data_IF_941852462497
#
_entry.id   IF_941852462497
#
_cell.length_a   1.000
_cell.length_b   1.000
_cell.length_c   1.000
_cell.angle_alpha   90.00
_cell.angle_beta   90.00
_cell.angle_gamma   90.00
#
_symmetry.space_group_name_H-M   'P 1'
#
loop_
_entity.id
_entity.type
_entity.pdbx_description
1 polymer ?
#
# COMPACT_ATOMS: atom_id res chain seq x y z
N UNK A 1 17.17 -9.40 13.20
CA UNK A 1 16.07 -8.08 13.40
C UNK A 1 15.64 -8.48 11.85
N UNK A 2 16.40 -7.36 10.85
CA UNK A 2 16.52 -7.30 9.11
C UNK A 2 16.30 -8.62 8.62
N UNK A 3 17.36 -9.52 8.97
CA UNK A 3 17.46 -10.44 8.22
C UNK A 3 15.84 -11.61 8.50
N UNK A 4 15.38 -11.61 9.66
CA UNK A 4 13.99 -12.04 10.40
C UNK A 4 12.77 -11.87 9.38
N UNK A 5 12.51 -10.28 9.48
CA UNK A 5 11.76 -9.51 8.86
C UNK A 5 11.95 -9.72 7.09
N UNK A 6 12.84 -9.70 6.14
CA UNK A 6 13.14 -10.41 5.08
C UNK A 6 12.69 -12.03 4.70
N UNK A 7 12.64 -12.50 6.18
CA UNK A 7 12.06 -14.40 6.29
C UNK A 7 11.09 -14.14 5.65
N UNK A 8 10.39 -13.19 6.74
CA UNK A 8 8.84 -12.93 6.78
C UNK A 8 7.81 -12.87 5.79
N UNK A 9 8.97 -11.56 5.27
CA UNK A 9 8.29 -11.05 3.70
C UNK A 9 8.03 -11.77 2.59
N UNK A 10 9.62 -13.06 2.84
CA UNK A 10 9.22 -13.84 1.66
C UNK A 10 8.95 -14.99 1.88
N UNK A 11 8.10 -15.26 3.30
CA UNK A 11 7.11 -15.92 3.31
C UNK A 11 5.41 -15.84 3.02
N UNK A 12 5.73 -14.55 3.61
CA UNK A 12 3.93 -13.64 2.85
C UNK A 12 4.11 -13.33 1.29
N UNK A 13 5.27 -13.47 0.58
CA UNK A 13 5.10 -13.55 -1.20
C UNK A 13 4.89 -14.66 -2.04
N UNK A 14 5.39 -15.98 -1.04
CA UNK A 14 5.31 -17.48 -1.09
C UNK A 14 3.85 -17.59 -1.43
N UNK A 15 2.82 -17.07 -0.61
CA UNK A 15 1.36 -17.31 0.11
C UNK A 15 0.99 -16.60 -1.00
N UNK A 16 1.50 -14.95 -1.82
CA UNK A 16 0.40 -13.98 -1.90
C UNK A 16 0.56 -14.20 -3.41
N UNK A 17 1.97 -14.58 -4.29
CA UNK A 17 1.94 -14.56 -5.49
C UNK A 17 1.48 -15.50 -6.27
N UNK A 18 0.06 -16.03 -7.15
CA UNK A 18 -0.40 -16.45 -7.84
C UNK A 18 -1.07 -15.64 -8.79
N UNK A 19 -1.71 -16.44 -9.50
CA UNK A 19 -2.55 -15.88 -10.43
C UNK A 19 -4.42 -16.07 -9.66
N UNK A 20 -4.48 -14.37 -9.48
CA UNK A 20 -5.98 -14.30 -8.03
C UNK A 20 -6.97 -12.95 -8.81
N UNK A 21 -6.73 -13.05 -9.86
CA UNK A 21 -8.19 -12.42 -10.77
C UNK A 21 -9.26 -12.50 -10.22
N UNK A 22 -10.25 -11.72 -9.55
CA UNK A 22 -11.34 -11.70 -8.52
C UNK A 22 -12.23 -12.53 -9.74
N UNK A 23 -12.14 -12.81 -11.23
CA UNK A 23 -13.86 -12.80 -11.96
C UNK A 23 -12.84 -14.34 -12.83
N UNK A 24 -11.67 -14.29 -13.10
CA UNK A 24 -11.28 -15.66 -13.70
C UNK A 24 -10.08 -16.48 -13.38
N UNK A 25 -9.77 -15.88 -12.02
CA UNK A 25 -8.68 -16.75 -11.06
C UNK A 25 -9.22 -16.86 -9.59
N UNK A 26 -10.82 -16.76 -9.40
CA UNK A 26 -11.80 -16.58 -8.23
C UNK A 26 -10.92 -17.75 -7.25
N UNK A 27 -9.95 -19.08 -7.80
CA UNK A 27 -9.49 -19.98 -6.15
C UNK A 27 -8.35 -19.42 -5.85
N UNK A 28 -7.38 -18.52 -6.57
CA UNK A 28 -6.47 -17.86 -5.87
C UNK A 28 -6.66 -16.44 -5.21
N UNK A 29 -7.93 -15.41 -6.01
CA UNK A 29 -8.29 -14.57 -4.85
C UNK A 29 -8.96 -15.08 -3.61
N UNK A 30 -9.69 -15.95 -3.52
CA UNK A 30 -9.78 -16.18 -2.61
C UNK A 30 -9.15 -16.70 -1.23
N UNK A 31 -8.13 -17.59 -1.46
CA UNK A 31 -6.83 -18.30 -0.99
C UNK A 31 -6.45 -16.73 -0.47
N UNK A 32 -5.91 -15.82 -1.21
CA UNK A 32 -5.29 -14.34 -1.05
C UNK A 32 -5.85 -13.76 -0.24
N UNK A 33 -7.33 -13.99 -0.07
CA UNK A 33 -8.06 -13.06 0.79
C UNK A 33 -8.02 -13.98 2.24
N UNK A 34 -8.45 -14.89 1.97
CA UNK A 34 -8.49 -16.03 3.57
C UNK A 34 -7.44 -15.91 3.78
N UNK A 35 -5.75 -15.84 3.37
CA UNK A 35 -4.88 -15.48 3.56
C UNK A 35 -4.17 -14.72 4.87
N UNK A 36 -4.70 -13.18 3.96
CA UNK A 36 -4.68 -11.68 4.43
C UNK A 36 -5.39 -12.11 5.83
N UNK A 37 -6.63 -12.61 5.84
CA UNK A 37 -7.78 -12.73 7.09
C UNK A 37 -7.17 -12.90 8.34
N UNK A 38 -6.63 -14.35 7.94
CA UNK A 38 -5.77 -15.50 8.58
C UNK A 38 -4.60 -14.52 9.41
N UNK A 39 -3.32 -13.46 8.52
CA UNK A 39 -2.52 -13.39 8.85
C UNK A 39 -2.79 -11.99 9.89
N UNK A 40 -4.02 -11.32 9.59
CA UNK A 40 -4.49 -9.97 10.35
C UNK A 40 -5.17 -10.74 12.18
N UNK A 41 -5.96 -11.65 11.58
CA UNK A 41 -6.60 -12.59 12.87
C UNK A 41 -5.45 -12.66 14.13
N UNK A 42 -4.24 -12.88 13.87
CA UNK A 42 -3.37 -13.27 14.61
C UNK A 42 -2.96 -12.07 16.04
N UNK A 43 -3.79 -10.83 15.29
CA UNK A 43 -3.56 -9.49 16.01
C UNK A 43 -5.04 -8.81 16.34
N UNK A 44 -6.00 -9.46 16.24
CA UNK A 44 -7.39 -9.03 16.43
C UNK A 44 -8.64 -9.55 15.74
N UNK A 45 -9.02 -9.05 15.91
CA UNK A 45 -10.64 -9.67 14.90
C UNK A 45 -10.80 -8.91 13.39
N UNK A 46 -10.30 -9.43 12.65
CA UNK A 46 -10.64 -8.55 11.18
C UNK A 46 -12.15 -8.99 10.68
N UNK A 47 -12.64 -7.37 10.54
CA UNK A 47 -13.51 -6.78 10.27
C UNK A 47 -14.08 -7.16 8.78
N UNK A 48 -14.76 -7.40 8.28
CA UNK A 48 -15.32 -7.36 6.61
C UNK A 48 -16.41 -6.44 6.46
N UNK A 49 -16.15 -5.89 5.64
CA UNK A 49 -16.56 -4.88 5.05
C UNK A 49 -16.75 -4.81 3.17
N UNK A 50 -18.25 -5.03 3.19
CA UNK A 50 -19.42 -5.77 1.97
C UNK A 50 -19.37 -5.01 1.25
N UNK A 51 -19.22 -4.89 -0.46
CA UNK A 51 -20.09 -3.90 -1.25
C UNK A 51 -20.49 -4.77 -2.37
N UNK A 52 -21.29 -4.18 -3.39
CA UNK A 52 -21.74 -4.82 -4.60
C UNK A 52 -20.72 -4.26 -5.36
N UNK A 53 -20.57 -4.68 -6.49
CA UNK A 53 -20.40 -4.45 -8.03
C UNK A 53 -20.70 -5.54 -8.86
N UNK A 54 -21.45 -5.19 -10.13
CA UNK A 54 -22.38 -5.99 -11.48
C UNK A 54 -23.17 -7.42 -10.26
N UNK A 55 -23.68 -6.71 -9.69
CA UNK A 55 -24.72 -7.51 -8.42
C UNK A 55 -23.98 -8.80 -7.93
N UNK A 56 -22.68 -8.72 -8.12
CA UNK A 56 -21.86 -9.61 -7.11
C UNK A 56 -21.16 -9.04 -5.75
N UNK A 57 -21.09 -9.53 -4.77
CA UNK A 57 -20.41 -9.47 -3.44
C UNK A 57 -19.33 -9.78 -3.39
N UNK A 58 -18.17 -8.43 -2.94
CA UNK A 58 -17.21 -8.20 -2.66
C UNK A 58 -17.01 -8.01 -1.21
N UNK A 59 -15.59 -7.87 -1.10
CA UNK A 59 -15.05 -7.84 0.05
C UNK A 59 -13.86 -6.70 0.72
N UNK A 60 -13.52 -5.84 1.64
CA UNK A 60 -12.17 -5.55 2.05
C UNK A 60 -12.02 -5.99 3.68
N UNK A 61 -11.16 -6.67 3.87
CA UNK A 61 -10.41 -6.91 5.06
C UNK A 61 -10.14 -5.82 5.78
N UNK A 62 -10.60 -5.70 6.91
CA UNK A 62 -10.08 -4.68 8.14
C UNK A 62 -9.68 -5.18 9.56
N UNK A 63 -8.29 -4.97 9.79
CA UNK A 63 -8.30 -5.16 11.15
C UNK A 63 -7.70 -3.58 11.98
N UNK A 64 -8.24 -3.61 12.78
CA UNK A 64 -8.16 -2.27 13.57
C UNK A 64 -7.04 -2.85 14.96
N UNK A 65 -6.18 -1.88 15.49
CA UNK A 65 -5.62 -1.59 15.99
C UNK A 65 -5.29 -0.79 17.09
N UNK A 66 -5.63 -1.04 18.31
CA UNK A 66 -4.99 0.16 19.58
C UNK A 66 -4.61 0.09 20.97
N UNK A 67 -3.34 -0.27 20.46
CA UNK A 67 -2.11 -0.77 22.19
C UNK A 67 -1.93 0.34 23.51
N UNK A 68 -2.71 1.40 23.26
CA UNK A 68 -2.70 2.34 24.39
C UNK A 68 -4.65 3.05 24.08
N UNK A 69 -5.22 2.17 25.31
CA UNK A 69 -6.57 3.28 25.39
C UNK A 69 -7.18 4.72 25.37
N UNK A 70 -5.74 5.60 25.97
CA UNK A 70 -5.49 6.53 25.96
C UNK A 70 -5.87 7.27 24.66
N UNK A 71 -5.13 7.21 23.25
CA UNK A 71 -5.22 7.58 21.84
C UNK A 71 -6.44 6.63 20.94
N UNK A 72 -7.66 5.67 21.55
CA UNK A 72 -8.61 5.30 21.21
C UNK A 72 -9.55 5.93 20.41
N UNK A 73 -9.81 7.65 21.36
CA UNK A 73 -10.69 8.41 20.58
C UNK A 73 -10.04 9.33 19.27
N UNK A 74 -9.05 9.54 19.66
CA UNK A 74 -8.47 9.86 18.08
C UNK A 74 -8.83 8.91 16.57
N UNK A 75 -8.61 9.91 15.49
CA UNK A 75 -8.87 9.23 14.24
C UNK A 75 -7.63 8.55 14.13
N UNK A 76 -7.94 7.48 13.89
CA UNK A 76 -7.12 6.56 12.65
C UNK A 76 -6.23 6.81 11.60
N UNK A 77 -5.00 6.09 11.47
CA UNK A 77 -3.75 6.14 10.91
C UNK A 77 -4.31 4.74 10.17
N UNK A 78 -5.05 5.10 8.88
CA UNK A 78 -5.25 3.93 8.05
C UNK A 78 -4.09 3.53 7.04
N UNK A 79 -4.07 2.47 6.56
CA UNK A 79 -3.06 1.54 6.17
C UNK A 79 -3.86 0.84 5.18
N UNK A 80 -3.18 0.77 3.66
CA UNK A 80 -3.89 -0.32 2.75
C UNK A 80 -3.01 -0.54 2.23
N UNK A 81 -3.66 -2.03 1.28
CA UNK A 81 -3.19 -2.16 -0.27
C UNK A 81 -4.24 -3.19 -0.75
N UNK A 82 -3.84 -3.03 -2.06
CA UNK A 82 -5.22 -4.08 -2.41
C UNK A 82 -4.48 -5.91 -2.56
N UNK A 83 -5.60 -6.34 -2.41
CA UNK A 83 -5.04 -8.12 -2.47
C UNK A 83 -5.29 -8.87 -3.97
N UNK A 84 -6.43 -8.16 -5.01
CA UNK A 84 -6.32 -8.74 -6.24
C UNK A 84 -5.47 -8.19 -7.05
N UNK A 85 -5.45 -9.06 -7.92
CA UNK A 85 -4.14 -8.86 -9.06
C UNK A 85 -5.03 -8.63 -10.77
N UNK A 86 -4.42 -8.47 -11.60
CA UNK A 86 -5.15 -8.44 -13.15
C UNK A 86 -4.98 -9.88 -13.46
N UNK A 87 -5.75 -10.30 -14.50
CA UNK A 87 -5.76 -11.72 -15.37
C UNK A 87 -4.53 -11.71 -16.09
N UNK A 88 -4.01 -13.22 -15.73
CA UNK A 88 -2.21 -13.64 -16.64
C UNK A 88 -1.54 -13.09 -15.55
N UNK A 89 -1.38 -12.32 -14.57
CA UNK A 89 -0.32 -11.86 -14.14
C UNK A 89 -0.55 -12.69 -13.03
N UNK A 90 0.99 -13.02 -12.14
CA UNK A 90 0.73 -13.38 -10.47
C UNK A 90 1.06 -12.61 -9.90
N UNK A 91 1.10 -11.39 -10.66
CA UNK A 91 1.05 -9.81 -9.13
C UNK A 91 1.92 -9.57 -8.33
N UNK A 92 3.43 -9.96 -8.34
CA UNK A 92 4.59 -10.25 -7.35
C UNK A 92 4.72 -9.13 -7.15
N UNK A 93 5.33 -7.95 -7.61
CA UNK A 93 5.23 -6.93 -7.56
C UNK A 93 3.74 -6.10 -7.02
N UNK A 94 3.00 -6.42 -7.86
CA UNK A 94 1.44 -5.85 -8.14
C UNK A 94 0.29 -6.43 -7.70
N UNK A 95 -0.27 -6.59 -6.26
CA UNK A 95 0.77 -5.54 -5.10
C UNK A 95 0.60 -6.60 -4.32
N UNK A 96 1.44 -8.03 -4.63
CA UNK A 96 1.78 -8.61 -3.29
C UNK A 96 3.05 -8.02 -2.22
N UNK A 97 3.92 -7.45 -2.72
CA UNK A 97 4.54 -6.41 -1.91
C UNK A 97 4.05 -5.54 -1.26
N UNK A 98 2.94 -5.01 -1.66
CA UNK A 98 2.30 -4.35 -0.52
C UNK A 98 1.57 -4.86 0.37
N UNK A 99 0.93 -6.13 0.13
CA UNK A 99 -0.03 -6.68 1.15
C UNK A 99 0.84 -7.33 2.06
N UNK A 100 2.02 -8.21 2.01
CA UNK A 100 2.94 -8.62 2.17
C UNK A 100 3.55 -7.75 3.67
N UNK A 101 3.86 -6.40 3.22
CA UNK A 101 4.07 -5.13 3.84
C UNK A 101 2.70 -4.78 5.04
N UNK A 102 2.14 -4.73 4.22
CA UNK A 102 0.13 -4.15 5.18
C UNK A 102 0.62 -5.01 6.57
N UNK A 103 0.78 -7.06 5.91
CA UNK A 103 0.62 -7.71 7.18
C UNK A 103 1.94 -7.85 8.02
N UNK A 104 2.92 -7.24 7.74
CA UNK A 104 4.20 -6.93 8.51
C UNK A 104 3.84 -5.76 9.59
N UNK A 105 3.45 -4.80 9.06
CA UNK A 105 2.99 -3.34 9.81
C UNK A 105 2.05 -4.02 10.56
N UNK A 106 0.99 -4.64 10.63
CA UNK A 106 0.23 -4.74 11.58
C UNK A 106 0.88 -5.69 12.47
N UNK A 107 1.71 -6.87 12.52
CA UNK A 107 2.58 -7.33 13.22
C UNK A 107 3.20 -6.79 14.33
N UNK A 108 4.18 -5.54 13.47
CA UNK A 108 4.64 -4.48 14.18
C UNK A 108 4.13 -3.60 14.96
N UNK A 109 3.02 -2.87 14.72
CA UNK A 109 1.83 -2.22 15.15
C UNK A 109 0.92 -2.70 16.52
N UNK A 110 0.60 -4.31 16.53
CA UNK A 110 0.17 -5.49 17.45
C UNK A 110 1.45 -5.68 18.24
N UNK A 111 2.75 -5.17 18.49
CA UNK A 111 3.62 -5.44 19.38
C UNK A 111 4.30 -3.98 19.89
N UNK A 112 3.95 -2.62 19.19
CA UNK A 112 5.24 -1.57 19.70
C UNK A 112 3.75 -0.45 19.12
N UNK A 113 3.88 0.28 20.04
CA UNK A 113 2.88 1.67 20.48
C UNK A 113 2.78 2.59 19.27
N UNK A 114 2.08 3.31 18.52
CA UNK A 114 1.79 4.32 17.96
C UNK A 114 1.38 5.25 18.19
N UNK A 115 1.50 6.76 17.91
CA UNK A 115 0.57 7.80 18.70
C UNK A 115 -0.84 7.93 18.23
N UNK A 116 -1.20 6.71 16.96
CA UNK A 116 -2.67 7.07 16.94
C UNK A 116 -2.96 5.70 16.80
N UNK A 117 -4.31 5.16 16.82
CA UNK A 117 -4.89 4.16 16.46
C UNK A 117 -4.41 4.05 14.88
N UNK A 118 -4.26 2.37 14.79
CA UNK A 118 -4.35 1.79 13.29
C UNK A 118 -4.95 0.91 12.69
N UNK A 119 -5.52 1.36 11.66
CA UNK A 119 -6.51 0.47 10.80
C UNK A 119 -6.01 0.00 9.71
N UNK A 120 -5.87 -1.26 10.15
CA UNK A 120 -5.13 -1.80 8.18
C UNK A 120 -6.26 -2.63 7.22
N UNK A 121 -6.32 -2.42 5.92
CA UNK A 121 -7.13 -2.37 5.21
C UNK A 121 -6.61 -3.40 3.73
N UNK A 122 -6.91 -4.70 3.84
CA UNK A 122 -6.91 -5.55 2.52
C UNK A 122 -7.97 -5.25 1.16
N UNK A 123 -7.80 -4.22 0.36
CA UNK A 123 -9.00 -4.07 -0.62
C UNK A 123 -9.05 -4.85 -1.59
N UNK A 124 -10.49 -5.25 -2.00
CA UNK A 124 -10.33 -5.84 -3.16
C UNK A 124 -10.95 -4.49 -4.81
N UNK A 125 -10.77 -5.23 -5.43
CA UNK A 125 -11.10 -4.70 -7.25
C UNK A 125 -10.36 -3.46 -7.22
N UNK A 126 -8.86 -3.29 -6.73
CA UNK A 126 -8.50 -2.13 -7.18
C UNK A 126 -8.41 -2.04 -8.33
N UNK A 127 -8.01 -3.08 -9.25
CA UNK A 127 -7.48 -3.48 -10.68
C UNK A 127 -8.66 -3.31 -11.90
N UNK A 128 -9.71 -3.28 -11.34
CA UNK A 128 -11.21 -2.77 -11.73
C UNK A 128 -11.79 -1.61 -11.28
N UNK A 129 -10.83 -0.44 -11.54
CA UNK A 129 -11.16 0.77 -11.14
C UNK A 129 -11.79 1.21 -9.73
N UNK A 130 -10.83 0.50 -8.51
CA UNK A 130 -10.77 1.15 -7.22
C UNK A 130 -11.72 0.57 -6.31
N UNK A 131 -12.44 0.01 -6.86
CA UNK A 131 -14.13 -0.08 -6.27
C UNK A 131 -14.15 -0.39 -4.57
N UNK A 132 -13.31 -0.85 -4.09
CA UNK A 132 -13.56 -1.87 -2.70
C UNK A 132 -13.01 -0.40 -2.11
N UNK A 133 -11.63 0.59 -2.33
CA UNK A 133 -11.33 1.49 -1.88
C UNK A 133 -12.01 2.96 -2.38
N UNK A 134 -12.93 3.11 -3.07
CA UNK A 134 -13.87 4.12 -3.59
C UNK A 134 -15.30 3.90 -2.76
N UNK A 135 -15.79 2.29 -2.85
CA UNK A 135 -17.12 1.75 -1.19
C UNK A 135 -16.58 2.57 -0.17
N UNK A 136 -15.38 2.06 0.29
CA UNK A 136 -15.03 2.02 1.40
C UNK A 136 -14.95 3.33 2.23
N UNK A 137 -13.91 4.24 1.16
CA UNK A 137 -14.04 5.29 1.25
C UNK A 137 -15.58 6.25 1.61
N UNK A 138 -16.38 6.09 0.86
CA UNK A 138 -17.75 6.64 0.41
C UNK A 138 -18.30 6.19 2.06
N UNK A 139 -18.56 5.09 2.42
CA UNK A 139 -19.13 4.88 3.75
C UNK A 139 -18.43 5.27 4.67
N UNK A 140 -16.91 5.27 4.90
CA UNK A 140 -16.45 6.35 6.05
C UNK A 140 -16.74 7.60 6.13
N UNK A 141 -16.57 8.68 5.07
CA UNK A 141 -17.68 9.70 4.39
C UNK A 141 -18.87 9.67 5.63
N UNK A 142 -19.76 8.82 4.59
CA UNK A 142 -20.93 8.65 5.24
C UNK A 142 -21.63 8.51 6.41
N UNK A 143 -20.48 7.89 6.86
CA UNK A 143 -20.43 7.29 9.07
C UNK A 143 -19.96 8.54 9.30
N UNK A 144 -19.36 9.43 8.49
CA UNK A 144 -18.29 10.75 9.26
C UNK A 144 -17.65 10.36 10.24
N UNK A 145 -16.81 9.36 9.84
CA UNK A 145 -15.89 8.59 10.35
C UNK A 145 -14.37 9.49 9.66
N UNK A 146 -14.05 10.04 11.10
CA UNK A 146 -12.39 10.67 11.02
C UNK A 146 -10.98 10.09 10.21
N UNK A 147 -10.08 10.40 9.37
CA UNK A 147 -9.07 9.42 9.66
C UNK A 147 -7.81 10.32 9.82
N UNK A 148 -7.05 10.15 10.19
CA UNK A 148 -5.70 10.98 10.69
C UNK A 148 -4.69 11.04 9.61
N UNK A 149 -4.42 10.31 8.93
CA UNK A 149 -4.36 9.66 7.36
C UNK A 149 -4.37 8.65 6.76
N UNK A 150 -4.55 8.30 5.53
CA UNK A 150 -4.35 7.01 4.53
C UNK A 150 -3.32 7.22 3.90
N UNK A 151 -2.46 6.05 4.07
CA UNK A 151 -1.51 5.42 3.33
C UNK A 151 -2.44 4.27 2.33
N UNK A 152 -2.08 4.73 0.84
CA UNK A 152 -2.51 3.38 -0.28
C UNK A 152 -0.60 3.16 -0.30
N UNK A 153 -0.02 1.13 0.10
CA UNK A 153 0.89 0.49 -0.19
C UNK A 153 0.99 0.00 -1.85
N UNK A 154 1.42 0.51 -2.81
CA UNK A 154 1.47 0.17 -4.29
C UNK A 154 2.54 -0.10 -4.80
N UNK A 155 2.96 -1.18 -4.87
CA UNK A 155 4.32 -1.84 -5.71
C UNK A 155 5.13 -1.24 -4.62
N UNK A 156 5.88 -2.03 -3.71
CA UNK A 156 7.08 -1.90 -3.31
C UNK A 156 8.31 -2.85 -3.28
N UNK A 157 8.57 -3.60 -3.87
CA UNK A 157 9.80 -4.79 -4.05
C UNK A 157 10.49 -4.54 -5.56
N UNK A 158 10.14 -3.49 -6.55
CA UNK A 158 10.95 -3.60 -7.72
C UNK A 158 11.92 -2.20 -7.56
N UNK A 159 13.19 -2.30 -7.91
CA UNK A 159 14.07 -2.10 -7.90
C UNK A 159 15.32 -2.20 -8.96
N UNK A 160 15.46 -0.77 -9.51
CA UNK A 160 16.91 -0.65 -10.48
C UNK A 160 18.43 -0.02 -10.41
N UNK A 161 19.20 -0.35 -10.03
CA UNK A 161 20.40 0.13 -9.87
C UNK A 161 21.21 0.90 -11.21
N UNK A 162 20.29 0.39 -12.12
CA UNK A 162 21.08 0.79 -13.73
C UNK A 162 20.72 2.43 -13.62
N UNK A 163 21.53 3.52 -14.56
CA UNK A 163 21.44 4.23 -14.54
C UNK A 163 20.23 4.61 -15.67
N UNK A 164 19.55 6.10 -15.42
CA UNK A 164 18.02 5.73 -16.28
C UNK A 164 17.65 5.01 -16.42
N UNK A 165 16.89 3.95 -15.54
CA UNK A 165 16.00 3.10 -14.89
C UNK A 165 14.30 3.60 -14.76
N UNK A 166 14.52 4.89 -14.70
CA UNK A 166 13.40 5.89 -13.70
C UNK A 166 13.31 6.41 -15.17
N UNK A 167 11.50 6.49 -15.87
CA UNK A 167 11.02 7.15 -16.26
C UNK A 167 9.81 8.25 -15.39
N UNK A 168 10.06 9.09 -16.04
CA UNK A 168 8.82 10.40 -15.46
C UNK A 168 8.02 11.07 -16.67
N UNK A 169 6.75 11.76 -16.02
CA UNK A 169 5.81 12.13 -16.92
C UNK A 169 6.39 13.91 -16.82
N UNK A 170 6.20 14.69 -17.89
CA UNK A 170 7.11 15.61 -18.49
C UNK A 170 7.34 16.62 -16.91
N UNK A 171 8.22 17.10 -17.41
CA UNK A 171 9.16 17.85 -16.10
C UNK A 171 9.98 17.42 -15.07
N UNK A 172 8.94 16.39 -14.76
CA UNK A 172 9.67 15.69 -13.02
C UNK A 172 10.98 15.11 -13.16
N UNK A 173 11.15 15.17 -14.25
CA UNK A 173 12.75 14.53 -15.08
C UNK A 173 14.04 15.14 -14.26
N UNK A 174 13.77 16.60 -14.46
CA UNK A 174 14.45 17.71 -13.82
C UNK A 174 14.84 17.55 -12.27
N UNK A 175 13.85 17.23 -11.52
CA UNK A 175 13.85 17.14 -10.31
C UNK A 175 14.05 15.98 -9.72
N UNK A 176 13.72 15.07 -10.08
CA UNK A 176 13.93 13.29 -9.28
C UNK A 176 15.19 12.44 -9.98
N UNK A 177 15.53 11.58 -9.04
CA UNK A 177 16.66 10.71 -9.61
C UNK A 177 16.15 9.94 -10.72
N UNK A 178 17.58 9.67 -11.98
CA UNK A 178 17.38 8.94 -13.16
C UNK A 178 17.42 7.64 -12.79
N UNK A 179 17.69 7.17 -11.50
CA UNK A 179 17.82 5.28 -11.34
C UNK A 179 16.58 5.16 -10.42
N UNK A 180 15.82 4.47 -10.91
CA UNK A 180 14.81 3.59 -9.85
C UNK A 180 15.06 2.98 -8.61
N UNK A 181 15.92 3.72 -8.20
CA UNK A 181 16.49 2.72 -6.54
C UNK A 181 15.73 3.75 -5.27
N UNK A 182 14.86 3.99 -5.17
CA UNK A 182 13.93 4.94 -4.19
C UNK A 182 12.26 4.48 -4.09
N UNK A 183 12.08 4.56 -3.30
CA UNK A 183 10.19 4.56 -2.83
C UNK A 183 9.74 6.15 -2.55
N UNK A 184 8.53 5.92 -3.42
CA UNK A 184 8.23 7.57 -3.32
C UNK A 184 6.69 7.84 -2.38
N UNK A 185 7.22 9.14 -1.58
CA UNK A 185 5.87 9.13 -0.95
C UNK A 185 4.58 10.26 -2.06
N UNK A 186 3.85 10.02 -2.58
CA UNK A 186 2.89 10.97 -3.52
C UNK A 186 1.58 11.07 -2.73
N UNK A 187 1.70 12.69 -2.05
CA UNK A 187 0.69 12.93 -1.65
C UNK A 187 0.25 14.33 -2.37
N UNK A 188 -0.94 14.63 -1.73
CA UNK A 188 -1.89 16.19 -1.86
C UNK A 188 -0.94 17.37 -1.20
N UNK A 189 -1.43 18.51 -1.32
CA UNK A 189 -0.98 19.53 -0.81
C UNK A 189 -1.21 19.38 1.04
N UNK A 190 -1.95 18.44 1.30
CA UNK A 190 -2.16 18.99 2.49
C UNK A 190 -1.35 17.77 3.80
N UNK A 191 -0.56 16.79 2.71
CA UNK A 191 0.03 16.13 3.35
C UNK A 191 1.53 16.12 3.02
N UNK A 192 1.62 17.27 2.71
CA UNK A 192 2.98 17.68 2.85
C UNK A 192 4.09 17.84 4.11
N UNK A 193 3.35 18.24 5.31
CA UNK A 193 3.98 18.01 6.45
C UNK A 193 4.50 16.18 6.58
N UNK A 194 3.39 15.43 6.54
CA UNK A 194 3.88 14.49 6.68
C UNK A 194 4.28 13.71 5.60
N UNK A 195 4.89 14.13 4.51
CA UNK A 195 5.67 13.52 3.11
C UNK A 195 7.59 13.43 4.12
N UNK A 196 6.90 14.82 4.17
CA UNK A 196 8.94 15.39 4.87
C UNK A 196 9.17 14.94 5.84
N UNK A 197 8.24 14.50 6.83
CA UNK A 197 8.56 13.90 8.19
C UNK A 197 8.84 12.25 7.90
N UNK A 198 7.96 11.68 7.12
CA UNK A 198 7.97 10.59 6.99
C UNK A 198 9.32 10.45 6.07
N UNK A 199 9.39 10.65 4.93
CA UNK A 199 10.86 10.91 3.79
C UNK A 199 12.12 10.96 4.74
N UNK A 200 12.22 11.94 6.07
CA UNK A 200 13.46 11.63 6.62
C UNK A 200 13.38 10.79 7.65
N UNK A 201 12.73 9.93 8.32
CA UNK A 201 12.77 8.47 8.87
C UNK A 201 13.40 7.63 7.57
N UNK A 202 12.52 7.00 6.43
CA UNK A 202 12.37 6.27 5.70
C UNK A 202 13.74 6.14 4.80
N UNK A 203 14.26 7.52 4.72
CA UNK A 203 15.58 7.71 4.46
C UNK A 203 17.22 6.97 4.85
N UNK A 204 16.67 6.64 6.61
CA UNK A 204 17.83 5.79 7.68
C UNK A 204 18.00 4.88 7.10
N UNK A 205 16.96 4.12 6.25
CA UNK A 205 17.02 2.72 5.92
C UNK A 205 16.98 2.49 3.99
N UNK A 206 16.28 2.98 2.99
CA UNK A 206 16.33 2.90 1.91
C UNK A 206 16.12 4.94 1.35
N UNK A 207 16.95 4.99 -0.06
CA UNK A 207 16.48 6.18 -0.34
C UNK A 207 14.91 6.57 -0.82
N UNK A 208 14.48 7.67 -0.44
CA UNK A 208 13.01 7.69 -0.50
C UNK A 208 13.16 9.19 -1.08
N UNK A 209 11.92 9.19 -2.10
CA UNK A 209 11.40 10.62 -2.49
C UNK A 209 10.04 10.81 -2.44
N UNK A 210 9.50 12.08 -2.62
CA UNK A 210 8.02 12.81 -2.11
C UNK A 210 7.33 13.88 -3.43
N UNK A 211 6.66 13.46 -3.20
CA UNK A 211 5.93 14.29 -4.67
C UNK A 211 4.55 14.82 -4.48
N UNK A 212 4.64 15.91 -3.72
CA UNK A 212 3.33 16.89 -3.71
C UNK A 212 2.56 16.86 -4.66
N UNK A 213 1.96 16.24 -5.03
CA UNK A 213 0.59 16.15 -6.74
C UNK A 213 -0.17 17.08 -6.86
N UNK A 214 -0.30 18.39 -5.85
CA UNK A 214 -0.93 19.10 -6.08
C UNK A 214 -2.43 18.89 -5.49
N UNK A 215 -3.76 19.37 -5.94
CA UNK A 215 -4.88 19.13 -5.57
C UNK A 215 -5.61 18.12 -5.63
N UNK A 216 -5.36 16.95 -5.28
CA UNK A 216 -5.71 16.08 -5.39
C UNK A 216 -5.64 15.00 -6.81
N UNK A 217 -3.93 15.28 -7.03
CA UNK A 217 -3.29 14.55 -8.02
C UNK A 217 -3.99 15.20 -9.24
N UNK A 218 -4.86 16.23 -9.55
CA UNK A 218 -5.32 16.61 -10.79
C UNK A 218 -3.92 17.04 -12.06
N UNK A 219 -2.88 17.74 -11.00
CA UNK A 219 -2.33 18.23 -11.99
C UNK A 219 -1.18 17.24 -12.84
N UNK A 220 -0.91 15.91 -11.72
CA UNK A 220 0.40 14.96 -12.47
C UNK A 220 -1.18 13.52 -12.61
N UNK A 221 -1.69 13.56 -13.27
CA UNK A 221 -2.91 12.75 -13.57
C UNK A 221 -1.82 10.65 -13.10
N UNK A 222 -0.67 10.83 -13.36
CA UNK A 222 -0.18 9.30 -13.15
C UNK A 222 -0.10 9.56 -11.80
N UNK A 223 -0.25 10.27 -10.89
CA UNK A 223 -0.09 10.29 -9.18
C UNK A 223 -1.94 9.63 -9.00
N UNK A 224 -2.70 9.43 -9.53
CA UNK A 224 -4.34 9.24 -9.56
C UNK A 224 -4.38 7.77 -9.78
N UNK A 225 -3.84 6.80 -9.63
CA UNK A 225 -3.60 5.37 -10.01
C UNK A 225 -3.74 4.24 -8.95
N UNK A 226 -4.05 4.52 -7.52
CA UNK A 226 -4.27 3.50 -6.54
C UNK A 226 -5.28 4.18 -5.76
N UNK A 227 -5.65 3.30 -4.92
CA UNK A 227 -6.67 3.50 -3.71
C UNK A 227 -6.93 4.70 -2.81
N UNK A 228 -5.94 5.89 -2.80
CA UNK A 228 -5.44 6.82 -2.29
C UNK A 228 -6.41 7.69 -2.60
N UNK A 229 -6.37 7.51 -4.40
CA UNK A 229 -7.68 8.51 -5.03
C UNK A 229 -8.85 8.34 -4.59
N UNK A 230 -9.54 7.34 -3.99
CA UNK A 230 -10.85 7.34 -3.62
C UNK A 230 -10.86 7.69 -1.97
N UNK A 231 -9.80 8.05 -1.14
CA UNK A 231 -9.89 9.03 -0.29
C UNK A 231 -9.87 10.61 -0.46
N UNK A 232 -9.28 10.75 -1.63
CA UNK A 232 -8.63 12.32 -1.85
C UNK A 232 -10.06 12.60 -2.54
N UNK A 233 -10.88 12.15 -3.36
CA UNK A 233 -12.29 11.92 -3.99
C UNK A 233 -13.59 12.16 -2.09
N UNK A 234 -13.14 11.89 -1.31
CA UNK A 234 -13.75 11.66 0.18
C UNK A 234 -13.30 13.11 1.06
N UNK A 235 -12.24 13.78 0.44
CA UNK A 235 -11.62 14.84 0.57
C UNK A 235 -10.59 14.59 1.91
N UNK A 236 -10.39 12.87 2.21
CA UNK A 236 -9.73 12.48 3.21
C UNK A 236 -8.49 12.88 2.94
N UNK A 237 -7.09 13.40 3.88
CA UNK A 237 -5.67 13.37 3.63
C UNK A 237 -5.49 12.03 3.62
N UNK A 238 -4.49 11.58 2.00
CA UNK A 238 -4.17 10.46 1.60
C UNK A 238 -3.14 10.65 0.79
N UNK A 239 -1.89 9.40 0.76
CA UNK A 239 -0.97 9.22 0.44
C UNK A 239 -0.60 8.09 -0.14
N UNK A 240 -0.26 8.05 -1.31
CA UNK A 240 0.18 6.73 -1.95
C UNK A 240 1.45 6.61 -1.89
N UNK A 241 2.57 5.43 -1.22
CA UNK A 241 3.84 5.00 -1.18
C UNK A 241 3.97 3.68 -2.20
N UNK A 242 4.95 3.84 -2.98
CA UNK A 242 5.33 3.35 -4.32
C UNK A 242 6.58 3.20 -5.10
N UNK A 243 6.90 2.35 -5.54
CA UNK A 243 8.21 2.22 -5.89
C UNK A 243 7.93 3.18 -7.76
N UNK A 244 6.73 3.27 -7.85
CA UNK A 244 6.53 3.96 -8.73
C UNK A 244 5.97 3.62 -10.42
N UNK A 245 5.51 1.92 -9.73
CA UNK A 245 5.22 1.25 -10.77
C UNK A 245 6.00 1.07 -12.11
N UNK A 246 4.97 0.98 -13.17
CA UNK A 246 4.66 1.26 -14.93
C UNK A 246 6.30 2.29 -15.22
N UNK A 247 6.31 3.53 -14.12
CA UNK A 247 7.21 4.41 -14.51
C UNK A 247 9.00 3.50 -14.62
N UNK A 248 9.41 2.60 -14.00
CA UNK A 248 10.68 1.81 -13.86
C UNK A 248 10.49 0.14 -13.89
N UNK A 249 8.93 -0.55 -13.19
CA UNK A 249 9.04 -1.89 -13.77
C UNK A 249 8.37 -2.02 -15.07
N UNK A 250 9.13 -2.73 -15.58
CA UNK A 250 8.71 -3.24 -17.10
C UNK A 250 7.39 -4.58 -16.79
N UNK A 251 7.68 -5.08 -15.63
CA UNK A 251 6.72 -6.17 -15.47
C UNK A 251 5.13 -5.69 -15.07
N UNK A 252 5.04 -4.94 -14.85
CA UNK A 252 3.91 -4.20 -14.48
C UNK A 252 2.30 -4.77 -15.49
N UNK A 253 1.12 -5.56 -14.65
CA UNK A 253 0.49 -6.06 -15.58
C UNK A 253 0.87 -7.41 -16.67
N UNK A 254 1.70 -8.06 -15.99
CA UNK A 254 2.08 -9.23 -17.45
C UNK A 254 2.49 -10.59 -16.41
N UNK A 255 2.73 -11.05 -17.10
CA UNK A 255 2.69 -12.76 -16.45
C UNK A 255 4.38 -12.59 -16.08
N UNK A 256 5.51 -11.75 -16.38
CA UNK A 256 6.72 -11.99 -16.02
C UNK A 256 6.77 -11.24 -14.61
N UNK A 257 5.67 -10.46 -14.17
CA UNK A 257 5.59 -9.98 -12.35
C UNK A 257 5.61 -11.52 -11.35
N UNK A 258 6.77 -11.75 -10.99
CA UNK A 258 7.11 -12.74 -10.35
C UNK A 258 7.82 -12.21 -9.80
N UNK A 259 8.16 -13.53 -8.23
CA UNK A 259 9.36 -13.42 -7.15
C UNK A 259 10.44 -12.96 -7.57
N UNK A 260 11.00 -13.55 -8.88
CA UNK A 260 12.23 -13.11 -8.87
C UNK A 260 12.88 -11.98 -9.39
N UNK A 261 11.67 -11.12 -9.68
CA UNK A 261 11.95 -9.73 -10.36
C UNK A 261 11.89 -8.74 -8.79
N UNK A 262 11.76 -9.53 -7.64
CA UNK A 262 11.44 -8.68 -6.63
C UNK A 262 13.35 -8.07 -6.41
N UNK A 263 13.25 -6.79 -5.66
CA UNK A 263 14.50 -6.84 -4.37
C UNK A 263 14.53 -7.08 -3.08
N UNK A 264 14.31 -7.90 -2.63
CA UNK A 264 14.34 -8.07 -1.34
C UNK A 264 14.91 -7.39 0.23
N UNK A 265 15.69 -6.90 -0.39
CA UNK A 265 16.58 -6.04 0.69
C UNK A 265 16.07 -4.48 0.27
N UNK A 266 15.73 -4.10 -0.88
CA UNK A 266 15.04 -2.83 -0.82
C UNK A 266 13.44 -3.13 -0.38
N UNK A 267 12.58 -4.45 -0.56
CA UNK A 267 11.65 -4.31 0.29
C UNK A 267 11.58 -4.37 1.57
N UNK A 268 12.75 -5.22 2.34
CA UNK A 268 12.97 -5.39 3.59
C UNK A 268 13.04 -3.78 4.48
N UNK A 269 14.22 -2.76 3.91
CA UNK A 269 14.51 -1.78 4.24
C UNK A 269 12.88 -0.61 4.10
N UNK A 270 12.32 -0.92 2.68
CA UNK A 270 10.86 -0.33 2.78
C UNK A 270 10.29 -0.14 4.11
N UNK A 271 9.60 -1.54 4.10
CA UNK A 271 8.74 -1.97 5.23
C UNK A 271 9.79 -1.45 6.56
N UNK A 272 10.58 -1.80 7.06
CA UNK A 272 11.50 -1.30 8.41
C UNK A 272 11.33 0.33 8.54
N UNK A 273 10.98 1.04 7.21
CA UNK A 273 11.43 2.69 7.35
C UNK A 273 10.06 3.19 7.62
N UNK A 274 9.13 2.48 6.96
CA UNK A 274 7.93 2.88 7.08
C UNK A 274 7.18 2.73 8.22
N UNK A 275 7.70 1.39 8.89
CA UNK A 275 7.34 0.94 10.58
C UNK A 275 8.08 2.28 11.53
N UNK A 276 9.08 2.29 11.26
CA UNK A 276 9.88 3.84 11.69
C UNK A 276 8.87 5.00 11.88
N UNK A 277 9.04 5.37 10.45
CA UNK A 277 8.33 6.59 9.93
C UNK A 277 6.84 6.59 10.42
N UNK A 278 6.10 5.94 10.56
CA UNK A 278 4.35 5.78 11.37
C UNK A 278 4.38 5.94 12.89
N UNK A 279 6.00 5.34 13.31
CA UNK A 279 5.29 5.10 14.82
C UNK A 279 5.88 6.19 15.52
N UNK A 280 6.84 7.10 14.87
CA UNK A 280 6.70 8.80 14.98
C UNK A 280 6.26 9.99 14.49
N UNK A 281 4.65 9.41 13.45
CA UNK A 281 4.10 10.09 12.98
C UNK A 281 3.06 10.99 13.82
#
# INVERSE_FOLDING_TARGET
>A
MVDELKTRLTQHLKQIIRNRDPYFSTVGHFYVKEYARQMMAQYGEPETFHFEVEGKTHENIILNLCTDATIQSKPPILIGAHYDAVINSPGADDNATGLAVLLEMAKFFSENSARYPMRFVAFDLEEFGLQGSFNYAAHLRKKNQPLRLMLSLEMLGFCSHEPNSQNYPSFLKYFYPSTGNFIALVGDIQTIPEMWGMQHQIKKSVSCEWLPAGWRGYPVPDARRSDHVAFWEQGYKAMMVTDTANLRNPHYHKPSDTFETLDLDFLTNVCTGLCEAIAVL
#
